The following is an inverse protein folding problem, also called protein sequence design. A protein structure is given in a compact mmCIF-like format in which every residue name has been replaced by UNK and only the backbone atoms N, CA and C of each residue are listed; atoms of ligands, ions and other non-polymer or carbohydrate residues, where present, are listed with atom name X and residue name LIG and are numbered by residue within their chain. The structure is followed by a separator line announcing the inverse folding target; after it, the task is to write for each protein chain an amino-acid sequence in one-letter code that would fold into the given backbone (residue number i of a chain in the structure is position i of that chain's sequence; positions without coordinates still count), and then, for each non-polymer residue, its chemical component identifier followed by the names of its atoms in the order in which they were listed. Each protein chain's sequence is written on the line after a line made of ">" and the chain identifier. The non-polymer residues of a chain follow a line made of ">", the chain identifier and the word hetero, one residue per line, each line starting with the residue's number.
data_IF_789763351834
#
_entry.id   IF_789763351834
#
_cell.length_a   1.000
_cell.length_b   1.000
_cell.length_c   1.000
_cell.angle_alpha   90.00
_cell.angle_beta   90.00
_cell.angle_gamma   90.00
#
_symmetry.space_group_name_H-M   'P 1'
#
loop_
_entity.id
_entity.type
_entity.pdbx_description
1 polymer ?
#
# COMPACT_ATOMS: atom_id res chain seq x y z
N UNK A 1 13.53 -3.66 -13.27
CA UNK A 1 13.17 -2.43 -12.42
C UNK A 1 14.41 -2.48 -11.30
N UNK A 2 15.45 -1.87 -10.88
CA UNK A 2 16.19 -1.85 -10.60
C UNK A 2 16.20 -1.48 -8.74
N UNK A 3 15.68 -2.59 -7.99
CA UNK A 3 15.56 -2.08 -6.46
C UNK A 3 16.59 -1.41 -5.67
N UNK A 4 16.66 -0.01 -4.98
CA UNK A 4 17.76 0.47 -4.19
C UNK A 4 18.22 -0.53 -3.14
N UNK A 5 19.47 -0.12 -2.86
CA UNK A 5 20.35 -0.65 -2.26
C UNK A 5 19.73 -0.92 -0.86
N UNK A 6 19.44 -2.56 -0.38
CA UNK A 6 19.15 -1.84 1.12
C UNK A 6 19.09 -1.30 2.04
N UNK A 7 18.63 -0.28 2.85
CA UNK A 7 19.12 0.52 3.88
C UNK A 7 18.51 0.16 5.26
N UNK A 8 19.79 0.62 6.16
CA UNK A 8 18.77 0.40 7.35
C UNK A 8 19.92 -0.84 7.89
N UNK A 9 19.61 -1.55 9.26
CA UNK A 9 20.46 -2.72 10.21
C UNK A 9 19.73 -3.97 10.55
N UNK A 10 18.56 -4.21 10.23
CA UNK A 10 17.61 -5.11 10.05
C UNK A 10 18.38 -6.44 9.43
N UNK A 11 18.45 -7.61 9.99
CA UNK A 11 18.83 -8.74 9.49
C UNK A 11 18.45 -9.42 8.93
N UNK A 12 17.35 -9.08 8.33
CA UNK A 12 16.41 -9.50 7.10
C UNK A 12 15.29 -8.04 6.08
N UNK A 13 15.51 -8.82 5.06
CA UNK A 13 14.84 -7.87 3.94
C UNK A 13 13.14 -7.47 4.93
N UNK A 14 13.17 -6.37 4.78
CA UNK A 14 11.70 -5.17 4.81
C UNK A 14 10.93 -5.23 3.86
N UNK A 15 9.71 -5.38 3.89
CA UNK A 15 8.40 -5.28 2.53
C UNK A 15 7.22 -4.35 3.29
N UNK A 16 6.65 -3.98 2.50
CA UNK A 16 5.31 -3.13 2.55
C UNK A 16 3.66 -3.64 2.28
N UNK A 17 2.97 -4.18 2.72
CA UNK A 17 1.33 -4.51 2.38
C UNK A 17 0.58 -3.43 2.46
N UNK A 18 0.21 -2.71 1.37
CA UNK A 18 -0.96 -1.91 1.73
C UNK A 18 -2.15 -3.29 1.34
N UNK A 19 -2.89 -3.04 2.84
CA UNK A 19 -4.08 -3.54 3.27
C UNK A 19 -5.46 -3.02 2.22
N UNK A 20 -5.53 -2.48 1.68
CA UNK A 20 -6.84 -1.65 0.67
C UNK A 20 -7.59 -0.38 1.97
N UNK A 21 -7.01 -0.05 2.58
CA UNK A 21 -7.71 0.82 3.60
C UNK A 21 -8.45 2.05 2.83
N UNK A 22 -9.97 1.87 3.33
CA UNK A 22 -11.18 2.68 2.91
C UNK A 22 -11.56 3.60 4.36
N UNK A 23 -10.95 4.81 4.30
CA UNK A 23 -11.62 5.75 5.39
C UNK A 23 -13.39 5.75 5.14
N UNK A 24 -14.04 6.30 6.30
CA UNK A 24 -15.18 6.44 5.91
C UNK A 24 -15.27 7.88 5.35
N UNK A 25 -15.87 7.98 4.22
CA UNK A 25 -16.03 9.10 2.98
C UNK A 25 -15.08 8.88 2.46
N UNK A 26 -14.51 8.11 1.78
CA UNK A 26 -13.23 8.06 0.77
C UNK A 26 -13.99 7.43 0.08
N UNK A 27 -13.81 7.84 -1.49
CA UNK A 27 -14.22 7.15 -2.41
C UNK A 27 -12.63 6.27 -3.16
N UNK A 28 -13.17 4.96 -4.08
CA UNK A 28 -12.20 3.77 -4.30
C UNK A 28 -10.69 4.98 -5.02
N UNK A 29 -11.16 5.36 -6.06
CA UNK A 29 -10.22 6.21 -6.42
C UNK A 29 -9.42 7.05 -5.55
N UNK A 30 -10.23 8.04 -4.38
CA UNK A 30 -9.05 8.56 -3.30
C UNK A 30 -8.16 7.61 -2.85
N UNK A 31 -8.59 6.43 -2.25
CA UNK A 31 -8.35 5.16 -1.36
C UNK A 31 -6.87 4.39 -2.56
N UNK A 32 -7.32 4.82 -3.52
CA UNK A 32 -6.26 4.09 -5.08
C UNK A 32 -5.03 5.31 -4.46
N UNK A 33 -5.10 6.17 -5.09
CA UNK A 33 -4.28 7.59 -5.14
C UNK A 33 -3.22 7.66 -3.67
N UNK A 34 -3.99 7.45 -2.31
CA UNK A 34 -3.28 7.71 -1.47
C UNK A 34 -2.42 6.36 -1.32
N UNK A 35 -2.34 5.25 -1.92
CA UNK A 35 -1.50 4.43 -1.82
C UNK A 35 0.05 4.80 -2.46
N UNK A 36 0.05 5.77 -3.56
CA UNK A 36 1.31 6.07 -4.12
C UNK A 36 2.22 7.27 -3.00
N UNK A 37 1.90 7.36 -2.31
CA UNK A 37 2.82 7.90 -1.10
C UNK A 37 3.33 7.02 -0.60
N UNK A 38 2.76 6.16 0.05
CA UNK A 38 3.73 4.99 0.82
C UNK A 38 4.49 4.26 -0.18
N UNK A 39 4.34 4.24 -1.18
CA UNK A 39 5.13 3.29 -2.38
C UNK A 39 6.19 4.16 -2.19
N UNK A 40 6.06 5.44 -2.77
CA UNK A 40 7.28 5.90 -2.92
C UNK A 40 8.37 6.57 -1.60
N UNK A 41 7.70 6.21 -0.33
CA UNK A 41 8.50 6.61 0.65
C UNK A 41 8.92 4.86 0.99
N UNK A 42 8.37 3.79 0.92
CA UNK A 42 9.01 2.36 0.76
C UNK A 42 10.29 2.06 0.15
N UNK A 43 10.19 2.87 -1.25
CA UNK A 43 11.17 2.72 -2.39
C UNK A 43 12.46 3.68 -1.45
N UNK A 44 11.94 4.69 -1.37
CA UNK A 44 13.14 6.10 -0.41
C UNK A 44 13.94 5.35 0.16
N UNK A 45 13.27 4.63 1.19
CA UNK A 45 13.85 3.51 2.36
C UNK A 45 14.57 2.50 1.97
N UNK A 46 14.43 1.90 1.11
CA UNK A 46 15.03 0.89 0.39
C UNK A 46 14.23 -0.43 0.75
N UNK A 47 12.81 -0.20 1.12
CA UNK A 47 11.75 -1.97 1.07
C UNK A 47 12.20 -2.65 0.02
N UNK A 48 12.15 -3.85 0.21
CA UNK A 48 12.58 -4.89 -0.91
C UNK A 48 11.01 -4.86 -1.87
N UNK A 49 9.84 -5.08 -1.60
CA UNK A 49 8.42 -5.18 -2.15
C UNK A 49 7.49 -4.29 -1.20
N UNK A 50 6.40 -3.65 -2.50
CA UNK A 50 5.39 -3.27 -1.76
C UNK A 50 4.56 -4.01 -2.22
N UNK A 51 3.64 -4.69 -1.86
CA UNK A 51 2.80 -5.01 -2.01
C UNK A 51 0.81 -4.27 -1.78
N UNK A 52 -0.30 -5.23 -2.71
CA UNK A 52 -1.36 -4.42 -2.90
C UNK A 52 -2.43 -6.10 -1.87
N UNK A 53 -3.18 -5.93 -1.16
CA UNK A 53 -4.08 -6.82 -1.01
C UNK A 53 -5.55 -6.53 -2.04
N UNK A 54 -5.89 -7.95 -2.66
CA UNK A 54 -7.44 -7.81 -3.28
C UNK A 54 -8.08 -8.06 -2.54
N UNK A 55 -9.40 -7.34 -2.72
CA UNK A 55 -10.57 -7.41 -1.97
C UNK A 55 -12.00 -6.77 -2.94
N UNK A 56 -12.89 -8.09 -2.62
CA UNK A 56 -14.31 -8.06 -2.92
C UNK A 56 -15.21 -8.33 -2.37
N UNK A 57 -16.47 -7.37 -2.13
CA UNK A 57 -17.33 -6.81 -1.63
C UNK A 57 -17.25 -7.00 0.03
N UNK A 58 -16.30 -7.12 0.57
CA UNK A 58 -15.76 -7.01 1.96
C UNK A 58 -16.01 -5.50 2.77
N UNK A 59 -17.26 -5.28 3.38
CA UNK A 59 -17.54 -3.89 4.19
C UNK A 59 -16.48 -3.25 5.11
N UNK A 60 -15.45 -3.92 5.45
CA UNK A 60 -14.14 -3.20 6.04
C UNK A 60 -13.01 -2.65 5.24
N UNK A 61 -13.08 -3.32 3.92
CA UNK A 61 -11.63 -3.24 3.00
C UNK A 61 -12.18 -2.88 1.94
N UNK A 62 -13.34 -2.82 1.22
CA UNK A 62 -14.12 -2.78 -0.11
C UNK A 62 -14.75 -1.58 -0.40
N UNK A 63 -14.82 -0.79 -1.31
CA UNK A 63 -15.42 0.40 -1.49
C UNK A 63 -16.67 -0.58 -2.47
N UNK A 64 -17.59 -0.70 -2.06
CA UNK A 64 -18.85 -0.28 -2.75
C UNK A 64 -19.42 0.95 -3.07
N UNK A 65 -19.80 1.32 -4.19
CA UNK A 65 -20.02 2.64 -4.60
C UNK A 65 -21.31 2.28 -4.66
N UNK A 66 -22.23 2.83 -3.60
CA UNK A 66 -23.72 2.79 -3.05
C UNK A 66 -23.64 4.93 -2.65
N UNK A 67 -24.42 5.04 -3.92
CA UNK A 67 -25.05 6.31 -3.62
C UNK A 67 -25.56 6.34 -2.09
#
# INVERSE_FOLDING_TARGET
>A
MQFGSPAGTAPFALSVLAGGGTGVGTTAAEGLAATASPARTADQHGYHRFWMSEHHAMGATSHMNNP
#
